data_IF_529864230592
#
_entry.id   IF_529864230592
#
_cell.length_a   1.000
_cell.length_b   1.000
_cell.length_c   1.000
_cell.angle_alpha   90.00
_cell.angle_beta   90.00
_cell.angle_gamma   90.00
#
_symmetry.space_group_name_H-M   'P 1'
#
loop_
_entity.id
_entity.type
_entity.pdbx_description
1 polymer ?
#
# COMPACT_ATOMS: atom_id res chain seq x y z
N UNK A 1 -0.08 9.91 -8.56
CA UNK A 1 0.62 9.13 -7.39
C UNK A 1 0.56 7.86 -8.21
N UNK A 2 0.33 7.36 -9.03
CA UNK A 2 0.04 5.98 -9.78
C UNK A 2 1.39 5.66 -10.33
N UNK A 3 2.32 6.84 -11.13
CA UNK A 3 2.89 6.89 -11.90
C UNK A 3 4.62 6.24 -10.55
N UNK A 4 4.28 7.33 -9.89
CA UNK A 4 5.50 7.28 -8.83
C UNK A 4 5.43 6.16 -7.67
N UNK A 5 4.18 5.06 -7.63
CA UNK A 5 4.10 3.94 -6.72
C UNK A 5 4.53 2.89 -7.67
N UNK A 6 4.21 2.72 -9.75
CA UNK A 6 4.62 2.41 -10.07
C UNK A 6 6.29 1.89 -10.30
N UNK A 7 6.89 3.48 -10.82
CA UNK A 7 8.57 3.73 -10.16
C UNK A 7 9.26 3.40 -8.99
N UNK A 8 8.18 3.38 -7.82
CA UNK A 8 8.67 2.88 -6.83
C UNK A 8 8.63 1.15 -6.64
N UNK A 9 7.46 0.23 -7.41
CA UNK A 9 7.68 -0.88 -6.64
C UNK A 9 8.67 -1.16 -8.19
N UNK A 10 9.20 -0.65 -9.48
CA UNK A 10 10.20 -0.79 -10.55
C UNK A 10 11.68 -1.03 -9.56
N UNK A 11 11.72 0.39 -8.93
CA UNK A 11 12.93 0.35 -8.26
C UNK A 11 13.43 -0.78 -6.58
N UNK A 12 12.15 -0.97 -6.26
CA UNK A 12 12.25 -1.90 -5.77
C UNK A 12 11.86 -3.28 -6.03
N UNK A 13 12.37 -3.72 -7.09
CA UNK A 13 12.21 -5.25 -7.97
C UNK A 13 10.89 -5.72 -7.55
N UNK A 14 9.91 -5.00 -7.43
CA UNK A 14 8.42 -5.20 -7.25
C UNK A 14 7.78 -5.74 -8.77
N UNK A 15 6.48 -6.46 -8.83
CA UNK A 15 5.39 -6.39 -9.72
C UNK A 15 4.35 -5.34 -9.10
N UNK A 16 4.14 -4.61 -10.72
CA UNK A 16 3.10 -3.20 -9.84
C UNK A 16 1.53 -3.65 -10.54
N UNK A 17 0.88 -3.84 -9.76
CA UNK A 17 -0.53 -3.44 -9.97
C UNK A 17 -1.52 -3.10 -9.27
N UNK A 18 -2.60 -2.43 -10.27
CA UNK A 18 -3.51 -1.30 -9.88
C UNK A 18 -5.05 -1.93 -10.34
N UNK A 19 -6.06 -1.33 -9.73
CA UNK A 19 -7.21 -1.83 -9.52
C UNK A 19 -8.56 -2.23 -8.66
N UNK A 20 -9.25 -3.34 -9.10
CA UNK A 20 -9.98 -3.57 -7.94
C UNK A 20 -9.32 -4.74 -7.24
N UNK A 21 -9.85 -5.79 -6.23
CA UNK A 21 -9.18 -7.04 -5.74
C UNK A 21 -9.03 -8.46 -6.84
N UNK A 22 -10.36 -7.84 -7.60
CA UNK A 22 -10.21 -9.24 -8.94
C UNK A 22 -8.78 -8.56 -9.74
N UNK A 23 -8.48 -7.46 -9.91
CA UNK A 23 -7.61 -7.12 -11.05
C UNK A 23 -6.32 -7.46 -10.03
N UNK A 24 -5.90 -7.62 -8.50
CA UNK A 24 -5.09 -8.12 -8.05
C UNK A 24 -4.88 -9.40 -8.12
N UNK A 25 -6.60 -10.54 -7.82
CA UNK A 25 -6.35 -11.96 -8.40
C UNK A 25 -5.63 -12.48 -9.39
N UNK A 26 -6.03 -11.36 -10.70
CA UNK A 26 -5.21 -11.53 -12.19
C UNK A 26 -3.84 -11.60 -11.83
N UNK A 27 -3.44 -10.40 -11.25
CA UNK A 27 -2.00 -10.36 -11.06
C UNK A 27 -1.17 -11.17 -10.40
N UNK A 28 -1.99 -11.60 -9.19
CA UNK A 28 -1.28 -12.80 -8.30
C UNK A 28 -1.54 -13.88 -8.83
N UNK A 29 -2.37 -14.22 -10.09
CA UNK A 29 -1.93 -15.71 -10.79
C UNK A 29 -0.74 -15.63 -12.03
N UNK A 30 0.09 -14.15 -12.16
CA UNK A 30 0.86 -13.83 -13.17
C UNK A 30 1.98 -14.33 -12.15
N UNK A 31 2.26 -13.53 -10.64
CA UNK A 31 3.54 -13.37 -10.11
C UNK A 31 3.54 -14.88 -9.73
N UNK A 32 4.34 -15.55 -9.53
CA UNK A 32 5.15 -17.15 -8.94
C UNK A 32 5.76 -17.18 -7.92
N UNK A 33 6.68 -15.52 -7.83
CA UNK A 33 7.50 -15.49 -7.14
C UNK A 33 7.85 -14.22 -6.56
N UNK A 34 8.24 -13.36 -5.57
CA UNK A 34 8.11 -12.15 -5.20
C UNK A 34 7.77 -11.71 -4.50
N UNK A 35 7.63 -10.16 -4.18
CA UNK A 35 6.73 -8.78 -3.73
C UNK A 35 5.74 -8.20 -4.94
N UNK A 36 4.48 -8.36 -4.44
CA UNK A 36 3.66 -6.84 -5.50
C UNK A 36 3.29 -5.88 -4.69
N UNK A 37 3.38 -4.87 -5.14
CA UNK A 37 2.99 -3.65 -4.79
C UNK A 37 1.42 -3.42 -5.83
N UNK A 38 0.56 -3.28 -4.96
CA UNK A 38 -0.97 -3.45 -5.74
C UNK A 38 -1.44 -1.83 -4.87
N UNK A 39 -2.43 -1.72 -6.12
CA UNK A 39 -3.22 -0.25 -5.70
C UNK A 39 -4.45 0.01 -5.69
N UNK A 40 -5.44 -0.10 -4.90
CA UNK A 40 -7.28 -0.33 -4.60
C UNK A 40 -7.57 0.70 -5.35
N UNK A 41 -6.88 1.52 -6.80
CA UNK A 41 -7.28 2.21 -7.39
C UNK A 41 -8.38 3.23 -6.79
N UNK A 42 -8.42 3.61 -6.00
CA UNK A 42 -9.98 4.82 -5.30
C UNK A 42 -8.64 5.24 -4.28
N UNK A 43 -8.60 6.64 -4.18
CA UNK A 43 -8.86 7.56 -3.27
C UNK A 43 -9.86 7.69 -2.64
N UNK A 44 -9.77 7.45 -0.94
CA UNK A 44 -10.48 8.23 -0.59
C UNK A 44 -10.16 9.58 0.29
N UNK A 45 -11.26 10.67 -0.61
CA UNK A 45 -11.52 11.70 0.50
C UNK A 45 -11.98 12.63 1.55
N UNK A 46 -11.33 12.40 2.79
CA UNK A 46 -12.01 13.13 4.07
C UNK A 46 -11.96 14.75 3.67
N UNK A 47 -12.91 15.87 4.58
CA UNK A 47 -12.89 16.71 4.58
C UNK A 47 -13.07 16.98 6.34
N UNK A 48 -11.74 17.50 6.95
CA UNK A 48 -11.52 17.43 8.34
C UNK A 48 -11.53 19.08 9.02
N UNK A 49 -12.07 19.44 10.04
CA UNK A 49 -11.30 21.05 10.26
C UNK A 49 -10.51 20.61 11.30
N UNK A 50 -9.16 21.39 10.88
CA UNK A 50 -7.74 21.17 12.10
C UNK A 50 -8.44 22.00 13.52
N UNK A 51 -7.01 21.97 14.50
CA UNK A 51 -7.91 22.41 15.84
C UNK A 51 -7.98 23.83 16.02
N UNK A 52 -7.60 24.53 14.49
CA UNK A 52 -7.52 25.53 14.54
C UNK A 52 -8.78 26.74 13.45
N UNK A 53 -9.80 25.90 12.84
CA UNK A 53 -10.58 25.75 12.41
C UNK A 53 -10.48 25.95 11.22
N UNK A 54 -9.25 25.76 10.49
CA UNK A 54 -9.15 25.20 9.17
C UNK A 54 -9.80 24.21 8.61
N UNK A 55 -10.28 24.24 6.98
CA UNK A 55 -10.99 23.20 6.80
C UNK A 55 -9.05 22.31 5.59
N UNK A 56 -8.84 21.30 6.06
CA UNK A 56 -8.14 20.40 6.05
C UNK A 56 -8.59 19.17 4.72
N UNK A 57 -8.40 19.13 3.72
CA UNK A 57 -8.43 18.49 2.59
C UNK A 57 -7.30 17.14 2.74
N UNK A 58 -7.65 15.95 3.55
CA UNK A 58 -7.12 14.37 3.54
C UNK A 58 -7.36 13.80 2.26
N UNK A 59 -6.12 13.27 1.64
CA UNK A 59 -5.99 12.12 0.75
C UNK A 59 -5.55 10.80 1.30
N UNK A 60 -6.63 9.77 1.59
CA UNK A 60 -5.96 8.34 2.15
C UNK A 60 -6.02 7.30 0.61
N UNK A 61 -4.69 7.12 0.77
CA UNK A 61 -4.39 5.83 -0.32
C UNK A 61 -4.49 4.69 0.52
N UNK A 62 -4.86 3.46 -0.46
CA UNK A 62 -4.60 1.83 -0.13
C UNK A 62 -4.08 1.27 -0.90
N UNK A 63 -2.94 0.53 -0.05
CA UNK A 63 -1.94 0.06 -1.21
C UNK A 63 -1.81 -1.58 -0.13
N UNK A 64 -1.61 -2.77 -1.30
CA UNK A 64 -1.28 -3.94 -0.38
C UNK A 64 0.39 -3.93 -1.05
N UNK A 65 0.94 -4.57 0.16
CA UNK A 65 2.02 -5.03 -0.35
C UNK A 65 1.71 -6.65 0.28
N UNK A 66 2.16 -7.60 -1.04
CA UNK A 66 1.40 -8.46 -1.13
C UNK A 66 2.92 -9.89 -1.64
N UNK A 67 2.74 -11.13 -0.99
CA UNK A 67 4.02 -11.69 -0.84
C UNK A 67 3.16 -13.64 -1.03
N UNK A 68 3.54 -14.61 -2.54
CA UNK A 68 2.84 -15.55 -2.56
C UNK A 68 3.18 -16.65 -1.13
N UNK A 69 1.67 -16.66 -0.89
CA UNK A 69 1.75 -18.05 0.28
C UNK A 69 1.08 -19.04 0.26
N UNK A 70 1.72 -19.88 0.77
CA UNK A 70 0.64 -21.46 0.91
C UNK A 70 -0.52 -21.44 1.96
N UNK A 71 -1.57 -22.40 1.43
CA UNK A 71 -2.45 -22.66 2.31
C UNK A 71 -1.77 -23.21 3.78
N UNK A 72 -0.75 -24.37 3.47
CA UNK A 72 0.12 -25.12 4.35
C UNK A 72 1.28 -24.94 4.74
N UNK A 73 1.66 -23.43 4.48
CA UNK A 73 2.80 -22.59 5.14
C UNK A 73 2.51 -23.34 7.09
N UNK A 74 3.63 -23.35 7.17
CA UNK A 74 3.82 -23.61 8.57
C UNK A 74 3.47 -22.01 9.49
N UNK A 75 3.97 -22.34 10.78
CA UNK A 75 3.43 -20.84 11.83
C UNK A 75 4.80 -20.01 11.15
N UNK A 76 6.42 -21.02 11.21
CA UNK A 76 7.32 -20.35 11.16
C UNK A 76 7.77 -19.84 9.47
N UNK A 77 7.13 -20.49 8.71
CA UNK A 77 6.91 -19.57 7.41
C UNK A 77 6.58 -19.10 7.10
N UNK A 78 5.16 -18.64 7.57
CA UNK A 78 4.36 -17.44 7.82
C UNK A 78 5.05 -16.38 8.07
N UNK A 79 5.50 -16.94 9.35
CA UNK A 79 6.75 -15.31 10.36
C UNK A 79 7.60 -15.17 8.87
N UNK A 80 8.43 -15.78 8.65
CA UNK A 80 9.49 -15.34 7.81
C UNK A 80 8.49 -14.72 6.40
N UNK A 81 7.61 -14.70 5.79
CA UNK A 81 6.72 -13.97 5.06
C UNK A 81 6.34 -12.16 5.73
N UNK A 82 5.94 -12.79 6.63
CA UNK A 82 5.82 -11.38 7.50
C UNK A 82 6.85 -10.38 7.82
N UNK A 83 8.06 -11.06 8.47
CA UNK A 83 8.94 -10.50 8.35
C UNK A 83 10.14 -9.51 7.21
N UNK A 84 9.54 -10.37 6.23
CA UNK A 84 10.04 -10.19 4.46
C UNK A 84 9.16 -9.43 4.24
N UNK A 85 7.81 -8.74 4.35
CA UNK A 85 6.56 -8.13 3.65
C UNK A 85 6.64 -6.71 4.83
N UNK A 86 7.48 -6.97 5.94
CA UNK A 86 7.51 -5.65 7.24
C UNK A 86 8.93 -5.29 6.69
N UNK A 87 9.41 -5.83 6.23
CA UNK A 87 10.97 -5.51 5.71
C UNK A 87 10.57 -4.08 4.19
N UNK A 88 9.87 -4.84 3.19
CA UNK A 88 9.36 -4.37 1.85
C UNK A 88 8.09 -3.15 2.46
N UNK A 89 7.85 -3.49 3.04
CA UNK A 89 6.90 -2.07 3.61
C UNK A 89 7.40 -1.15 4.15
N UNK A 90 8.50 -0.95 4.82
CA UNK A 90 9.36 0.21 5.49
C UNK A 90 10.28 0.75 3.88
N UNK A 91 10.35 -0.30 3.31
CA UNK A 91 11.40 0.38 2.13
C UNK A 91 9.91 1.25 1.05
N UNK A 92 9.29 0.60 1.07
CA UNK A 92 8.16 1.61 0.29
C UNK A 92 8.22 2.93 1.35
N UNK A 93 7.38 2.61 2.41
CA UNK A 93 7.27 4.15 3.17
C UNK A 93 8.69 4.86 2.70
N UNK A 94 9.85 4.65 3.18
CA UNK A 94 10.91 5.28 2.89
C UNK A 94 10.83 6.03 1.65
N UNK A 95 10.58 5.18 0.88
CA UNK A 95 10.65 6.07 -0.79
C UNK A 95 9.84 7.16 -1.01
N UNK A 96 8.40 6.33 -0.42
CA UNK A 96 7.28 8.07 -0.36
C UNK A 96 7.21 9.20 0.71
N UNK A 97 7.81 8.40 1.78
CA UNK A 97 8.60 9.47 2.09
C UNK A 97 9.61 10.35 1.82
N UNK A 98 10.36 10.17 1.41
CA UNK A 98 11.70 10.82 1.15
C UNK A 98 10.82 11.73 -0.29
N UNK A 99 10.16 11.34 -1.25
CA UNK A 99 9.56 12.02 -1.99
C UNK A 99 8.24 13.95 -1.47
N UNK A 100 8.28 13.23 0.08
CA UNK A 100 7.28 14.03 0.47
C UNK A 100 6.28 14.24 0.15
N UNK A 101 5.54 12.58 -0.19
CA UNK A 101 4.19 12.44 -0.53
C UNK A 101 2.88 12.26 0.22
N UNK A 102 3.36 11.89 1.51
CA UNK A 102 2.74 11.39 3.16
C UNK A 102 3.07 11.84 4.30
N UNK A 103 1.72 12.18 4.45
CA UNK A 103 1.53 12.96 5.77
C UNK A 103 1.85 12.10 7.19
N UNK A 104 0.83 10.98 6.70
CA UNK A 104 0.90 9.85 8.09
C UNK A 104 1.16 8.43 7.18
N UNK A 105 1.04 7.27 7.99
CA UNK A 105 0.95 5.75 7.11
C UNK A 105 0.29 4.63 8.29
N UNK A 106 -0.81 4.40 8.45
CA UNK A 106 -0.98 2.80 9.11
C UNK A 106 -1.19 1.91 8.36
N UNK A 107 -0.42 0.98 9.10
CA UNK A 107 -0.19 -0.44 8.50
C UNK A 107 -1.05 -1.08 9.08
N UNK A 108 -1.82 -2.48 8.48
CA UNK A 108 -2.76 -3.76 9.23
C UNK A 108 -2.48 -4.89 8.08
N UNK A 109 -2.01 -5.77 8.68
CA UNK A 109 -1.75 -7.03 9.01
C UNK A 109 -2.75 -7.74 7.96
N UNK A 110 -3.10 -7.95 6.71
CA UNK A 110 -3.73 -8.94 6.50
C UNK A 110 -3.19 -11.00 5.97
N UNK A 111 -4.17 -11.27 6.59
CA UNK A 111 -3.83 -13.46 5.93
C UNK A 111 -4.20 -13.55 5.17
N UNK A 112 -4.24 -13.94 3.70
CA UNK A 112 -4.74 -15.13 2.79
C UNK A 112 -6.00 -13.74 2.42
N UNK A 113 -5.29 -12.71 2.12
CA UNK A 113 -6.10 -11.44 1.52
C UNK A 113 -6.72 -12.10 0.06
N UNK A 114 -6.24 -12.81 -0.87
CA UNK A 114 -7.02 -13.31 -1.90
C UNK A 114 -7.31 -14.53 -1.71
N UNK A 115 -8.49 -15.30 -2.58
CA UNK A 115 -8.41 -16.49 -2.87
C UNK A 115 -7.39 -17.45 -3.57
N UNK A 116 -6.40 -17.04 -3.38
CA UNK A 116 -4.85 -17.40 -4.48
C UNK A 116 -3.89 -17.71 -2.90
N UNK A 117 -4.18 -17.27 -1.97
CA UNK A 117 -3.68 -17.09 -1.06
C UNK A 117 -2.02 -15.78 -1.11
N UNK A 118 -2.29 -15.31 -0.99
CA UNK A 118 -1.33 -14.25 -0.33
C UNK A 118 -1.54 -13.65 1.14
N UNK A 119 -0.07 -13.24 1.63
CA UNK A 119 -0.12 -12.72 2.99
C UNK A 119 0.10 -11.27 2.06
N UNK A 120 -0.20 -9.94 3.14
CA UNK A 120 0.07 -9.38 2.61
C UNK A 120 -0.40 -8.53 3.71
N UNK A 121 0.59 -6.98 3.70
CA UNK A 121 0.07 -5.64 4.71
C UNK A 121 -0.43 -4.67 3.75
N UNK A 122 -1.94 -4.26 3.97
CA UNK A 122 -2.28 -3.27 3.81
C UNK A 122 -1.94 -1.86 4.30
N UNK A 123 -1.37 -0.98 3.48
CA UNK A 123 -1.33 -0.07 4.23
C UNK A 123 -1.78 1.65 3.07
N UNK A 124 -2.25 1.84 4.58
CA UNK A 124 -3.21 3.22 4.19
C UNK A 124 -2.44 4.52 4.38
N UNK A 125 -2.12 5.27 2.91
CA UNK A 125 -1.36 6.69 3.44
C UNK A 125 -2.04 7.50 3.54
N UNK A 126 -1.55 8.51 4.59
CA UNK A 126 -2.66 9.89 3.99
C UNK A 126 -1.62 10.73 3.23
N UNK A 127 -2.51 11.40 2.52
CA UNK A 127 -0.92 12.27 1.30
C UNK A 127 -1.17 13.45 1.95
N UNK A 128 -0.24 14.06 1.71
CA UNK A 128 0.00 15.30 2.13
C UNK A 128 -1.01 16.81 1.11
N UNK A 129 -1.77 17.09 1.54
CA UNK A 129 -2.48 17.90 0.24
C UNK A 129 -1.68 19.03 -0.14
N UNK A 130 -1.63 19.09 -1.57
CA UNK A 130 -1.28 20.32 -1.90
C UNK A 130 -1.90 21.66 -1.56
N UNK A 131 -1.17 22.53 -0.74
CA UNK A 131 -1.48 23.40 0.41
C UNK A 131 -2.42 24.18 -0.53
N UNK A 132 -3.87 24.22 -0.63
CA UNK A 132 -4.86 25.22 -0.78
C UNK A 132 -5.50 25.24 0.06
N UNK A 133 -4.91 26.72 0.67
CA UNK A 133 -5.64 27.44 1.48
C UNK A 133 -6.60 27.68 0.97
N UNK A 134 -7.90 27.85 1.24
CA UNK A 134 -9.20 28.42 0.73
C UNK A 134 -9.47 29.42 2.35
N UNK A 135 -9.09 30.80 1.68
CA UNK A 135 -9.01 31.70 2.50
C UNK A 135 -10.56 32.51 2.33
N UNK A 136 -11.49 31.94 3.04
CA UNK A 136 -12.33 32.91 3.51
C UNK A 136 -12.74 34.14 3.80
#
# INVERSE_FOLDING_TARGET
MLNKLEAIAAQLGMAFGYGTNKDLDDVAQSLQSGFLLFHEGYFTADLNFDGQGALEYRHQLALDICTPSKVHDTPEQKKAHFDALDIEMRRVLNRLTKQGEVSGARARMGLNLTSRNFDAIQLTLTLKPNAVSICY
#
